data_IF_475434061150
#
_entry.id   IF_475434061150
#
_cell.length_a   1.000
_cell.length_b   1.000
_cell.length_c   1.000
_cell.angle_alpha   90.00
_cell.angle_beta   90.00
_cell.angle_gamma   90.00
#
_symmetry.space_group_name_H-M   'P 1'
#
loop_
_entity.id
_entity.type
_entity.pdbx_description
1 polymer ?
#
# COMPACT_ATOMS: atom_id res chain seq x y z
N UNK A 1 -14.46 31.73 17.93
CA UNK A 1 -14.05 32.67 17.51
C UNK A 1 -13.44 33.20 18.45
N UNK A 2 -12.75 34.47 19.03
CA UNK A 2 -12.71 35.24 19.92
C UNK A 2 -13.40 35.38 21.26
N UNK A 3 -14.65 35.70 20.95
CA UNK A 3 -15.75 35.44 21.57
C UNK A 3 -16.90 34.10 21.71
N UNK A 4 -16.11 33.12 21.89
CA UNK A 4 -16.69 31.85 22.25
C UNK A 4 -17.78 31.37 21.00
N UNK A 5 -17.73 31.92 20.07
CA UNK A 5 -19.11 31.47 18.80
C UNK A 5 -17.72 30.51 18.36
N UNK A 6 -19.05 29.71 17.83
CA UNK A 6 -18.58 28.68 16.77
C UNK A 6 -18.15 29.68 15.56
N UNK A 7 -17.08 29.08 14.34
CA UNK A 7 -16.71 29.52 13.39
C UNK A 7 -17.18 28.83 12.18
N UNK A 8 -16.90 27.71 12.32
CA UNK A 8 -17.38 26.68 11.35
C UNK A 8 -17.47 24.97 12.61
N UNK A 9 -18.48 24.58 11.96
CA UNK A 9 -18.85 23.29 12.23
C UNK A 9 -18.50 21.89 10.98
N UNK A 10 -17.63 21.17 11.04
CA UNK A 10 -17.85 20.18 10.24
C UNK A 10 -18.13 18.77 10.87
N UNK A 11 -19.23 17.62 10.30
CA UNK A 11 -19.02 16.10 10.90
C UNK A 11 -18.12 15.18 9.56
N UNK A 12 -17.56 14.56 10.13
CA UNK A 12 -16.72 13.89 9.48
C UNK A 12 -17.06 12.07 9.56
N UNK A 13 -17.62 11.15 8.87
CA UNK A 13 -17.66 10.05 8.89
C UNK A 13 -16.74 9.04 8.55
N UNK A 14 -16.26 8.33 9.22
CA UNK A 14 -15.33 7.22 8.64
C UNK A 14 -15.81 5.57 8.28
N UNK A 15 -15.60 5.75 6.90
CA UNK A 15 -16.17 4.71 5.94
C UNK A 15 -15.98 3.40 6.17
N UNK A 16 -14.44 3.21 6.59
CA UNK A 16 -13.40 2.22 6.83
C UNK A 16 -12.54 2.23 5.18
N UNK A 17 -11.68 1.41 5.41
CA UNK A 17 -10.39 1.26 4.57
C UNK A 17 -9.69 2.86 4.77
N UNK A 18 -9.75 3.44 5.73
CA UNK A 18 -9.23 4.72 5.97
C UNK A 18 -9.85 6.16 4.99
N UNK A 19 -10.64 5.82 4.69
CA UNK A 19 -11.63 6.93 3.77
C UNK A 19 -12.31 7.84 5.24
N UNK A 20 -12.52 9.18 4.82
CA UNK A 20 -13.03 9.77 5.32
C UNK A 20 -14.19 10.50 4.77
N UNK A 21 -15.69 10.93 4.85
CA UNK A 21 -16.71 11.73 4.51
C UNK A 21 -17.44 12.57 5.02
N UNK A 22 -17.41 13.76 4.51
CA UNK A 22 -18.46 14.73 5.14
C UNK A 22 -19.54 14.81 5.11
N UNK A 23 -20.60 14.67 6.19
CA UNK A 23 -22.09 15.00 6.17
C UNK A 23 -22.86 14.96 4.89
N UNK A 24 -22.37 16.25 4.26
CA UNK A 24 -23.01 16.42 2.77
C UNK A 24 -22.38 15.06 1.13
N UNK A 25 -21.41 14.44 1.54
CA UNK A 25 -20.53 13.47 1.02
C UNK A 25 -21.27 12.20 1.27
N UNK A 26 -21.64 12.33 2.32
CA UNK A 26 -22.49 10.92 2.84
C UNK A 26 -23.87 10.46 2.46
N UNK A 27 -24.23 11.29 1.76
CA UNK A 27 -25.89 11.27 1.73
C UNK A 27 -25.54 11.23 -0.04
N UNK A 28 -24.31 11.75 -0.41
CA UNK A 28 -24.24 11.80 -2.55
C UNK A 28 -23.47 10.33 -2.66
N UNK A 29 -22.56 9.31 -1.56
CA UNK A 29 -22.29 8.60 -1.77
C UNK A 29 -23.34 7.23 -2.97
N UNK A 30 -24.59 7.84 -3.47
CA UNK A 30 -24.76 6.92 -4.60
C UNK A 30 -24.48 7.44 -5.95
N UNK A 31 -23.35 6.16 -6.22
CA UNK A 31 -22.74 5.66 -7.15
C UNK A 31 -22.64 6.88 -8.40
N UNK A 32 -22.21 7.60 -8.61
CA UNK A 32 -21.20 7.80 -9.81
C UNK A 32 -20.11 7.09 -10.68
N UNK A 33 -20.90 5.68 -10.77
CA UNK A 33 -19.92 4.61 -11.63
C UNK A 33 -19.80 5.27 -12.77
N UNK A 34 -18.76 4.96 -13.11
CA UNK A 34 -18.55 6.00 -14.45
C UNK A 34 -17.96 4.17 -15.05
N UNK A 35 -18.40 4.45 -16.60
CA UNK A 35 -18.25 3.15 -17.20
C UNK A 35 -16.66 2.83 -17.58
N UNK A 36 -16.53 1.36 -17.02
CA UNK A 36 -15.18 1.15 -17.05
C UNK A 36 -14.87 -0.18 -18.34
N UNK A 37 -13.89 -0.22 -18.82
CA UNK A 37 -13.93 -1.34 -19.90
C UNK A 37 -13.80 -2.44 -19.74
N UNK A 38 -13.57 -2.65 -18.04
CA UNK A 38 -13.54 -4.37 -18.07
C UNK A 38 -14.51 -4.48 -16.32
N UNK A 39 -15.78 -4.41 -16.55
CA UNK A 39 -16.32 -4.28 -15.17
C UNK A 39 -16.30 -5.88 -14.64
N UNK A 40 -15.84 -5.46 -13.20
CA UNK A 40 -16.14 -7.19 -12.23
C UNK A 40 -16.93 -6.31 -11.11
N UNK A 41 -17.30 -7.31 -10.50
CA UNK A 41 -17.60 -7.13 -8.90
C UNK A 41 -17.20 -8.19 -7.79
N UNK A 42 -16.68 -8.99 -8.53
CA UNK A 42 -15.81 -10.69 -8.13
C UNK A 42 -14.53 -10.90 -8.84
N UNK A 43 -13.57 -11.27 -8.26
CA UNK A 43 -12.52 -12.11 -8.46
C UNK A 43 -12.69 -13.18 -9.69
N UNK A 44 -13.62 -13.90 -9.68
CA UNK A 44 -14.40 -14.98 -10.83
C UNK A 44 -14.35 -14.00 -12.22
N UNK A 45 -15.22 -12.76 -11.89
CA UNK A 45 -16.15 -11.97 -13.07
C UNK A 45 -14.23 -11.18 -13.56
N UNK A 46 -12.94 -10.79 -12.53
CA UNK A 46 -12.11 -10.02 -13.35
C UNK A 46 -11.58 -11.56 -13.97
N UNK A 47 -11.03 -12.15 -13.33
CA UNK A 47 -10.66 -13.56 -14.38
C UNK A 47 -11.06 -14.19 -15.63
N UNK A 48 -12.39 -13.73 -15.64
CA UNK A 48 -13.23 -13.93 -16.98
C UNK A 48 -13.10 -12.83 -17.76
N UNK A 49 -12.67 -11.65 -17.33
CA UNK A 49 -12.78 -10.59 -18.03
C UNK A 49 -11.43 -10.90 -18.66
N UNK A 50 -10.27 -10.95 -18.47
CA UNK A 50 -9.06 -11.32 -18.25
C UNK A 50 -9.14 -12.21 -19.68
N UNK A 51 -9.83 -13.50 -18.92
CA UNK A 51 -9.29 -14.56 -20.26
C UNK A 51 -10.01 -14.23 -21.34
N UNK A 52 -11.15 -13.25 -21.35
CA UNK A 52 -12.24 -12.82 -22.79
C UNK A 52 -11.32 -12.31 -23.47
N UNK A 53 -10.36 -10.93 -22.92
CA UNK A 53 -9.55 -10.37 -23.34
C UNK A 53 -8.39 -10.32 -23.62
N UNK A 54 -8.33 -11.39 -23.26
CA UNK A 54 -6.05 -11.71 -23.56
C UNK A 54 -5.43 -10.89 -22.22
N UNK A 55 -5.92 -10.81 -21.43
CA UNK A 55 -5.57 -9.26 -21.09
C UNK A 55 -4.49 -10.34 -19.11
N UNK A 56 -3.67 -9.71 -18.74
CA UNK A 56 -3.40 -9.81 -17.02
C UNK A 56 -3.90 -9.07 -16.01
N UNK A 57 -4.31 -9.57 -15.04
CA UNK A 57 -4.86 -8.44 -14.51
C UNK A 57 -4.35 -7.56 -13.99
N UNK A 58 -3.14 -6.66 -13.97
CA UNK A 58 -2.86 -5.80 -14.14
C UNK A 58 -2.71 -4.85 -14.98
N UNK A 59 -3.20 -5.54 -16.66
CA UNK A 59 -3.92 -4.46 -17.83
C UNK A 59 -5.42 -3.87 -17.49
N UNK A 60 -6.20 -4.86 -17.20
CA UNK A 60 -7.34 -4.97 -16.61
C UNK A 60 -7.59 -3.38 -15.85
N UNK A 61 -6.91 -3.96 -14.50
CA UNK A 61 -7.16 -2.86 -13.47
C UNK A 61 -6.44 -1.25 -14.03
N UNK A 62 -5.36 -1.52 -14.81
CA UNK A 62 -4.62 -0.41 -15.45
C UNK A 62 -5.68 0.37 -16.56
N UNK A 63 -6.29 -0.25 -17.47
CA UNK A 63 -7.32 0.52 -17.93
C UNK A 63 -8.81 1.34 -17.43
N UNK A 64 -8.80 0.16 -16.31
CA UNK A 64 -10.56 0.58 -15.42
C UNK A 64 -9.76 2.27 -14.47
N UNK A 65 -8.60 1.66 -13.92
CA UNK A 65 -8.08 3.17 -13.82
C UNK A 65 -7.95 4.29 -14.15
N UNK A 66 -7.74 4.10 -15.28
CA UNK A 66 -7.80 4.97 -16.45
C UNK A 66 -8.98 6.02 -16.85
N UNK A 67 -9.86 5.36 -17.26
CA UNK A 67 -11.12 5.08 -17.34
C UNK A 67 -11.67 6.18 -16.19
N UNK A 68 -11.66 5.14 -15.09
CA UNK A 68 -11.89 6.22 -13.62
C UNK A 68 -11.55 7.74 -13.78
N UNK A 69 -10.49 7.29 -13.41
CA UNK A 69 -9.60 8.63 -13.19
C UNK A 69 -9.80 9.96 -14.26
N UNK A 70 -10.02 9.70 -15.75
CA UNK A 70 -10.31 10.44 -16.94
C UNK A 70 -8.79 11.16 -17.52
N UNK A 71 -7.69 9.53 -17.39
CA UNK A 71 -6.48 10.38 -17.69
C UNK A 71 -5.67 9.04 -18.71
N UNK A 72 -4.34 8.88 -18.82
CA UNK A 72 -3.60 7.96 -19.51
C UNK A 72 -3.20 6.98 -18.78
N UNK A 73 -3.16 5.79 -19.15
CA UNK A 73 -2.62 4.59 -18.82
C UNK A 73 -1.45 5.17 -18.27
N UNK A 74 -0.49 5.56 -18.78
CA UNK A 74 0.97 6.36 -18.46
C UNK A 74 0.72 7.56 -16.93
N UNK A 75 0.01 8.25 -17.03
CA UNK A 75 -0.24 8.73 -15.57
C UNK A 75 -0.45 7.92 -14.35
N UNK A 76 -1.69 6.66 -14.74
CA UNK A 76 -2.20 5.92 -13.39
C UNK A 76 -0.23 5.07 -13.13
N UNK A 77 0.22 4.66 -13.99
CA UNK A 77 1.48 3.83 -13.95
C UNK A 77 2.37 4.60 -13.15
N UNK A 78 2.62 6.17 -13.66
CA UNK A 78 3.09 6.85 -12.72
C UNK A 78 2.86 7.10 -11.26
N UNK A 79 1.53 7.39 -11.07
CA UNK A 79 0.61 7.08 -9.63
C UNK A 79 1.59 5.86 -8.76
N UNK A 80 0.80 5.08 -9.35
CA UNK A 80 1.35 3.61 -9.18
C UNK A 80 3.26 3.81 -8.39
N UNK A 81 3.71 4.20 -9.46
CA UNK A 81 5.59 4.27 -8.97
C UNK A 81 5.48 5.10 -7.82
N UNK A 82 4.65 6.54 -7.78
CA UNK A 82 4.99 7.19 -6.43
C UNK A 82 4.31 6.70 -5.23
N UNK A 83 3.01 5.65 -5.32
CA UNK A 83 3.24 4.40 -4.32
C UNK A 83 3.85 3.84 -3.80
N UNK A 84 4.99 3.16 -5.20
CA UNK A 84 6.29 1.93 -4.50
C UNK A 84 7.30 2.87 -3.97
N UNK A 85 7.55 4.11 -4.48
CA UNK A 85 8.61 5.06 -3.79
C UNK A 85 8.50 5.37 -2.18
N UNK A 86 7.14 5.64 -1.34
CA UNK A 86 6.22 5.53 -0.85
C UNK A 86 6.58 4.45 0.12
N UNK A 87 6.41 3.26 0.00
CA UNK A 87 6.51 2.02 0.47
C UNK A 87 8.26 1.80 0.49
N UNK A 88 8.93 1.97 -0.57
CA UNK A 88 10.60 2.02 -0.01
C UNK A 88 11.13 2.87 0.55
N UNK A 89 10.58 3.99 0.99
CA UNK A 89 10.97 4.71 1.81
C UNK A 89 10.37 4.76 2.92
N UNK A 90 8.98 4.48 3.50
CA UNK A 90 8.93 3.93 4.67
C UNK A 90 9.93 2.81 4.99
N UNK A 91 10.26 1.49 4.67
CA UNK A 91 10.89 0.57 4.70
C UNK A 91 12.20 0.99 4.98
N UNK A 92 12.57 2.07 4.19
CA UNK A 92 14.22 2.22 4.46
C UNK A 92 14.54 2.96 6.27
N UNK A 93 13.24 3.52 6.58
CA UNK A 93 13.74 4.39 7.32
C UNK A 93 13.09 3.74 8.88
N UNK A 94 12.02 2.67 8.53
CA UNK A 94 11.99 1.54 9.56
C UNK A 94 13.40 0.95 9.80
N UNK A 95 14.05 0.56 8.70
CA UNK A 95 14.94 0.12 9.32
C UNK A 95 16.33 0.65 9.60
N UNK A 96 15.98 1.94 9.65
CA UNK A 96 17.29 2.92 9.68
C UNK A 96 16.97 3.20 11.37
N UNK A 97 15.48 3.56 11.88
CA UNK A 97 14.99 4.21 13.25
C UNK A 97 15.00 3.32 14.16
N UNK A 98 15.56 3.82 15.28
CA UNK A 98 16.25 2.76 16.77
C UNK A 98 15.32 3.58 17.63
N UNK A 99 15.53 3.15 18.56
CA UNK A 99 14.65 3.47 20.40
C UNK A 99 13.51 3.01 20.65
N UNK A 100 12.65 3.98 21.11
CA UNK A 100 11.54 3.22 21.84
C UNK A 100 10.49 3.76 20.55
N UNK A 101 9.05 2.93 20.35
CA UNK A 101 7.67 3.55 20.04
C UNK A 101 7.53 4.34 21.18
N UNK A 102 6.61 5.34 20.11
CA UNK A 102 5.51 6.38 21.31
C UNK A 102 4.45 5.68 21.21
N UNK A 103 4.04 5.98 23.10
CA UNK A 103 3.17 5.16 24.13
C UNK A 103 3.15 4.72 25.23
N UNK A 104 2.69 4.47 25.75
CA UNK A 104 3.31 4.27 27.41
C UNK A 104 3.77 2.56 27.36
N UNK A 105 3.82 1.87 26.58
CA UNK A 105 4.24 0.96 26.73
C UNK A 105 5.70 0.33 26.60
N UNK A 106 6.57 1.25 26.19
CA UNK A 106 7.99 1.19 26.35
C UNK A 106 8.66 0.40 25.26
N UNK A 107 7.83 -0.18 24.52
CA UNK A 107 8.10 -1.14 22.98
C UNK A 107 9.13 -0.72 22.22
N UNK A 108 10.22 -1.26 22.52
CA UNK A 108 11.47 -0.99 21.39
C UNK A 108 11.00 -1.31 19.94
N UNK A 109 11.96 -0.82 18.98
CA UNK A 109 12.11 -0.54 18.04
C UNK A 109 13.05 -1.99 17.89
N UNK A 110 12.93 -3.77 16.74
CA UNK A 110 13.39 -4.26 16.66
C UNK A 110 13.58 -4.58 14.55
N UNK A 111 13.36 -3.85 14.30
CA UNK A 111 13.50 -4.24 13.02
C UNK A 111 15.08 -3.84 12.51
N UNK A 112 15.68 -2.63 12.83
CA UNK A 112 17.21 -2.63 12.73
C UNK A 112 18.11 -3.79 13.10
N UNK A 113 17.92 -4.07 14.50
CA UNK A 113 18.46 -4.82 15.01
C UNK A 113 18.75 -6.65 14.28
N UNK A 114 17.24 -6.67 13.72
CA UNK A 114 16.67 -7.89 13.31
C UNK A 114 17.26 -7.74 11.73
N UNK A 115 17.70 -6.36 11.30
CA UNK A 115 18.15 -6.40 9.93
C UNK A 115 19.71 -6.72 10.06
N UNK A 116 20.60 -6.19 10.77
CA UNK A 116 21.94 -6.28 11.28
C UNK A 116 22.71 -8.03 11.83
N UNK A 117 21.14 -8.45 12.43
CA UNK A 117 21.04 -10.30 12.32
C UNK A 117 21.15 -10.81 11.31
N UNK A 118 20.14 -10.33 10.67
CA UNK A 118 20.46 -11.42 9.01
C UNK A 118 21.59 -11.01 8.10
N UNK A 119 21.83 -9.83 8.19
CA UNK A 119 23.07 -9.21 7.42
C UNK A 119 24.59 -9.89 7.78
N UNK A 120 24.53 -10.19 9.24
CA UNK A 120 25.81 -10.94 9.81
C UNK A 120 25.92 -12.65 9.82
N UNK A 121 24.37 -13.20 9.47
CA UNK A 121 24.34 -14.42 8.97
C UNK A 121 24.87 -14.35 7.57
N UNK A 122 26.02 -15.03 6.86
CA UNK A 122 26.29 -14.72 5.63
C UNK A 122 25.41 -15.37 4.11
N UNK A 123 25.08 -14.80 3.65
CA UNK A 123 24.16 -14.60 2.31
C UNK A 123 24.25 -16.01 1.75
N UNK A 124 24.88 -16.67 1.92
CA UNK A 124 24.86 -18.46 1.67
C UNK A 124 23.80 -19.62 2.34
N UNK A 125 23.23 -19.09 3.11
CA UNK A 125 22.08 -19.58 3.16
C UNK A 125 20.27 -19.57 2.68
N UNK A 126 19.81 -20.39 2.11
CA UNK A 126 18.61 -19.86 1.34
C UNK A 126 17.95 -19.93 2.79
N UNK A 127 17.68 -20.58 3.31
CA UNK A 127 16.67 -19.66 4.89
C UNK A 127 16.87 -18.94 5.40
N UNK A 128 17.99 -17.77 5.03
CA UNK A 128 18.13 -16.34 5.09
C UNK A 128 17.26 -15.24 4.49
N UNK A 129 17.34 -15.56 3.22
CA UNK A 129 16.48 -14.67 2.69
C UNK A 129 15.23 -14.41 2.45
N UNK A 130 14.46 -15.53 2.83
CA UNK A 130 12.99 -16.04 3.15
C UNK A 130 13.03 -15.34 5.13
N UNK A 131 13.20 -15.12 5.84
CA UNK A 131 13.28 -13.70 6.71
C UNK A 131 13.00 -12.27 6.53
N UNK A 132 13.52 -11.85 5.30
CA UNK A 132 13.92 -10.66 5.73
C UNK A 132 12.24 -9.86 5.19
N UNK A 133 11.03 -10.48 4.28
CA UNK A 133 9.78 -10.00 4.65
C UNK A 133 9.64 -9.80 5.66
N UNK A 134 9.75 -10.70 6.52
CA UNK A 134 9.04 -10.47 7.93
C UNK A 134 10.03 -9.05 8.44
N UNK A 135 11.21 -8.76 8.39
CA UNK A 135 11.72 -7.51 8.62
C UNK A 135 11.48 -6.75 8.14
N UNK A 136 11.11 -6.76 6.70
CA UNK A 136 10.64 -5.60 5.82
C UNK A 136 9.30 -5.12 6.48
N UNK A 137 8.21 -6.07 6.66
CA UNK A 137 7.26 -5.86 7.38
C UNK A 137 6.65 -5.22 9.15
N UNK A 138 7.98 -5.45 9.91
CA UNK A 138 8.16 -5.17 11.11
C UNK A 138 8.66 -3.82 11.02
N UNK A 139 9.57 -3.14 9.68
CA UNK A 139 10.00 -2.02 9.75
C UNK A 139 8.63 -1.16 9.54
N UNK A 140 8.00 -1.32 8.72
CA UNK A 140 6.94 -0.75 8.04
C UNK A 140 5.79 -0.79 9.45
N UNK A 141 5.65 -1.44 10.35
CA UNK A 141 5.01 -1.42 11.27
C UNK A 141 5.07 -0.62 12.03
N UNK A 142 6.49 -0.56 12.61
CA UNK A 142 7.45 0.57 13.80
C UNK A 142 7.04 1.51 13.03
N UNK A 143 7.23 1.94 11.84
CA UNK A 143 6.82 3.29 11.45
C UNK A 143 5.69 3.77 11.49
N UNK A 144 4.45 2.86 11.09
CA UNK A 144 3.23 3.29 11.56
C UNK A 144 2.67 3.51 12.18
N UNK A 145 3.57 2.59 14.05
CA UNK A 145 3.22 2.93 15.07
C UNK A 145 4.17 4.21 15.82
N UNK A 146 4.88 4.84 15.04
CA UNK A 146 6.29 6.12 15.14
C UNK A 146 5.21 7.20 14.67
N UNK A 147 4.17 7.04 13.69
CA UNK A 147 3.71 8.44 13.01
C UNK A 147 4.05 8.78 11.72
N UNK A 148 5.23 8.29 11.13
CA UNK A 148 5.48 7.96 10.37
C UNK A 148 4.45 7.72 9.19
N UNK A 149 5.21 8.05 7.71
CA UNK A 149 4.63 8.27 6.39
C UNK A 149 4.53 6.94 5.66
N UNK A 150 3.39 5.81 5.78
CA UNK A 150 3.19 4.25 4.96
C UNK A 150 1.96 4.90 4.15
N UNK A 151 2.27 3.77 3.12
CA UNK A 151 0.93 3.29 2.75
C UNK A 151 -0.29 2.98 3.30
N UNK A 152 -1.99 3.28 3.34
CA UNK A 152 -2.56 2.91 4.43
C UNK A 152 -3.21 1.45 3.90
N UNK A 153 -3.21 0.68 4.77
CA UNK A 153 -4.44 -0.47 4.10
C UNK A 153 -5.71 -0.93 5.33
N UNK A 154 -6.65 -0.98 4.99
CA UNK A 154 -7.95 -1.33 5.59
C UNK A 154 -7.50 -1.24 7.06
N UNK A 155 -7.12 -2.37 6.80
CA UNK A 155 -6.50 -2.61 8.54
C UNK A 155 -4.73 -2.23 8.96
N UNK A 156 -4.13 -1.03 9.55
CA UNK A 156 -2.53 -0.94 9.70
C UNK A 156 -1.88 -1.96 9.65
N UNK A 157 -2.36 -2.82 10.39
CA UNK A 157 -1.39 -4.14 10.60
C UNK A 157 -0.91 -4.90 9.53
N UNK A 158 -2.08 -5.24 8.04
CA UNK A 158 -2.04 -5.16 7.02
C UNK A 158 -0.99 -4.40 6.28
N UNK A 159 -0.68 -3.26 6.49
CA UNK A 159 0.28 -2.40 5.37
C UNK A 159 1.22 -2.37 5.54
N UNK A 160 1.96 -3.25 6.58
CA UNK A 160 2.85 -3.76 6.46
C UNK A 160 3.73 -5.14 5.21
N UNK A 161 2.46 -5.85 5.21
CA UNK A 161 2.69 -7.41 3.97
C UNK A 161 3.15 -6.90 2.40
N UNK A 162 2.29 -5.90 1.60
CA UNK A 162 2.33 -5.52 0.39
C UNK A 162 3.88 -4.50 0.25
N UNK A 163 3.91 -3.79 1.15
CA UNK A 163 5.57 -3.20 0.82
C UNK A 163 6.63 -4.48 1.45
N UNK A 164 6.61 -4.88 2.01
CA UNK A 164 7.86 -5.95 2.45
C UNK A 164 7.84 -6.88 1.27
N UNK A 165 6.67 -7.78 0.84
CA UNK A 165 6.74 -8.55 -0.40
C UNK A 165 7.36 -7.72 -1.52
N UNK A 166 6.78 -6.71 -1.91
CA UNK A 166 7.63 -5.57 -3.01
C UNK A 166 9.24 -5.01 -2.90
N UNK A 167 8.96 -5.06 -1.60
CA UNK A 167 10.86 -4.95 -1.72
C UNK A 167 11.63 -5.97 -1.73
N UNK A 168 10.98 -6.65 -1.46
CA UNK A 168 11.60 -8.54 -1.32
C UNK A 168 11.83 -9.02 -2.49
N UNK A 169 10.60 -8.46 -3.51
CA UNK A 169 10.72 -9.02 -4.87
C UNK A 169 11.85 -8.19 -5.41
N UNK A 170 11.90 -6.82 -5.60
CA UNK A 170 12.76 -5.48 -6.04
C UNK A 170 14.19 -6.17 -5.78
N UNK A 171 14.27 -6.87 -4.35
CA UNK A 171 15.95 -7.08 -3.94
C UNK A 171 16.52 -8.68 -4.16
N UNK A 172 15.76 -8.95 -4.63
CA UNK A 172 15.90 -10.67 -4.45
C UNK A 172 15.83 -11.31 -6.14
N UNK A 173 14.53 -10.89 -7.05
CA UNK A 173 14.46 -10.60 -8.40
C UNK A 173 15.07 -9.94 -9.14
N UNK A 174 16.29 -10.75 -10.46
CA UNK A 174 16.66 -10.24 -11.04
C UNK A 174 15.82 -9.26 -12.09
N UNK A 175 14.70 -9.68 -12.30
CA UNK A 175 14.08 -9.25 -13.51
C UNK A 175 13.03 -8.55 -12.29
N UNK A 176 13.02 -8.21 -11.44
CA UNK A 176 12.37 -6.75 -11.46
C UNK A 176 13.01 -5.53 -11.64
N UNK A 177 11.55 -5.50 -12.63
CA UNK A 177 11.61 -4.36 -13.49
C UNK A 177 10.79 -2.98 -12.95
N UNK A 178 10.68 -1.60 -13.76
CA UNK A 178 9.93 -0.64 -12.80
C UNK A 178 8.06 -1.24 -13.16
N UNK A 179 8.01 -1.54 -14.81
CA UNK A 179 6.56 -2.24 -15.23
C UNK A 179 6.19 -3.22 -14.09
N UNK A 180 7.24 -4.40 -13.65
CA UNK A 180 6.55 -5.56 -12.49
C UNK A 180 6.72 -5.51 -11.44
N UNK A 181 7.36 -3.95 -11.27
CA UNK A 181 6.49 -3.33 -9.93
C UNK A 181 5.08 -2.84 -9.71
N UNK A 182 5.18 -2.15 -10.75
CA UNK A 182 3.88 -1.10 -10.75
C UNK A 182 2.43 -2.50 -11.12
N UNK A 183 2.83 -3.78 -11.94
CA UNK A 183 1.76 -4.72 -12.37
C UNK A 183 1.48 -5.17 -10.99
N UNK A 184 2.60 -5.38 -9.92
CA UNK A 184 2.14 -6.15 -8.56
C UNK A 184 0.94 -5.68 -8.53
N UNK A 185 1.43 -3.94 -7.91
CA UNK A 185 0.64 -2.81 -7.04
C UNK A 185 -0.72 -3.42 -7.92
N UNK A 186 -0.83 -2.94 -9.10
CA UNK A 186 -1.93 -2.54 -9.35
C UNK A 186 -2.61 -4.22 -9.24
N UNK A 187 -2.64 -5.35 -9.34
CA UNK A 187 -2.81 -6.75 -9.03
C UNK A 187 -3.20 -6.91 -8.04
N UNK A 188 -2.12 -6.15 -7.17
CA UNK A 188 -2.46 -6.41 -5.47
C UNK A 188 -3.81 -5.17 -5.12
N UNK A 189 -3.72 -4.54 -5.17
CA UNK A 189 -5.23 -3.54 -5.40
C UNK A 189 -6.47 -4.43 -6.10
N UNK A 190 -6.02 -4.73 -6.77
CA UNK A 190 -7.58 -5.46 -7.46
C UNK A 190 -7.96 -6.67 -6.61
N UNK A 191 -7.37 -7.63 -5.47
CA UNK A 191 -7.39 -8.69 -4.84
C UNK A 191 -7.81 -8.01 -3.70
N UNK A 192 -7.18 -6.80 -3.02
CA UNK A 192 -7.33 -6.18 -1.62
C UNK A 192 -9.09 -5.49 -1.58
#
# INVERSE_FOLDING_TARGET
GKDGGKLKEQIYYSVGGGFIVTDQEFDQQAEQTRPVPYPYTSCAELLAQCRMNQLDISEAVLANEAALAGCSEAEIRRRVAGVADVMEGCIKRGLAADGELPGGLNVRRRAPQLAAKLKALRETEIVNTQLWPMVYAMAVNEENAAGGRVVTAPTNGAAGIIPAVLHYFRKFNPHATQERVENFLLTAGAIG
#
